data_IF_300886434567
#
_entry.id   IF_300886434567
#
_cell.length_a   1.000
_cell.length_b   1.000
_cell.length_c   1.000
_cell.angle_alpha   90.00
_cell.angle_beta   90.00
_cell.angle_gamma   90.00
#
_symmetry.space_group_name_H-M   'P 1'
#
loop_
_entity.id
_entity.type
_entity.pdbx_description
1 polymer ?
#
# COMPACT_ATOMS: atom_id res chain seq x y z
N UNK A 1 13.40 30.93 28.11
CA UNK A 1 11.65 31.11 27.98
C UNK A 1 11.51 31.87 27.34
N UNK A 2 10.68 31.47 26.08
CA UNK A 2 9.83 32.70 25.72
C UNK A 2 8.32 31.45 24.98
N UNK A 3 7.76 32.44 25.28
CA UNK A 3 5.97 31.42 25.14
C UNK A 3 5.46 31.96 24.42
N UNK A 4 4.71 31.70 23.34
CA UNK A 4 3.74 32.08 22.46
C UNK A 4 2.42 31.59 22.35
N UNK A 5 1.04 32.26 23.06
CA UNK A 5 0.63 31.98 23.21
C UNK A 5 -0.77 31.19 21.77
N UNK A 6 -1.77 30.52 22.46
CA UNK A 6 -2.97 30.00 21.57
C UNK A 6 -3.51 30.91 20.60
N UNK A 7 -3.77 30.42 19.30
CA UNK A 7 -5.31 30.54 18.68
C UNK A 7 -6.00 29.52 17.68
N UNK A 8 -7.08 28.75 18.29
CA UNK A 8 -7.83 27.93 18.14
C UNK A 8 -9.07 28.47 17.34
N UNK A 9 -8.98 27.77 16.16
CA UNK A 9 -10.23 28.45 15.29
C UNK A 9 -10.59 26.93 14.98
N UNK A 10 -11.88 26.97 15.51
CA UNK A 10 -12.52 25.73 14.31
C UNK A 10 -13.74 26.40 13.51
N UNK A 11 -12.91 25.36 12.49
CA UNK A 11 -14.60 25.87 11.43
C UNK A 11 -15.20 24.81 10.77
N UNK A 12 -16.41 24.73 11.19
CA UNK A 12 -17.54 23.69 10.94
C UNK A 12 -17.76 24.72 9.35
N UNK A 13 -18.12 24.29 8.33
CA UNK A 13 -19.04 24.11 6.83
C UNK A 13 -19.61 23.45 6.82
N UNK A 14 -21.03 23.03 6.61
CA UNK A 14 -21.94 22.71 6.10
C UNK A 14 -22.30 23.13 4.28
N UNK A 15 -22.76 22.38 3.81
CA UNK A 15 -23.57 22.42 2.74
C UNK A 15 -23.03 23.51 1.53
N UNK A 16 -22.62 22.68 0.57
CA UNK A 16 -22.22 23.58 -0.44
C UNK A 16 -23.01 24.70 -1.88
N UNK A 17 -22.30 25.74 -2.49
CA UNK A 17 -22.54 25.79 -3.54
C UNK A 17 -21.44 26.02 -4.64
N UNK A 18 -21.23 26.14 -5.36
CA UNK A 18 -19.95 26.10 -6.14
C UNK A 18 -19.95 28.16 -6.94
N UNK A 19 -18.33 28.49 -6.43
CA UNK A 19 -18.56 29.67 -7.65
C UNK A 19 -16.89 30.45 -7.49
N UNK A 20 -16.38 30.48 -8.16
CA UNK A 20 -15.31 31.21 -8.11
C UNK A 20 -13.58 31.28 -7.96
N UNK A 21 -12.57 31.02 -8.64
CA UNK A 21 -11.46 31.44 -8.76
C UNK A 21 -10.94 32.19 -8.60
N UNK A 22 -10.21 32.78 -7.35
CA UNK A 22 -9.36 34.20 -6.87
C UNK A 22 -8.35 33.40 -5.65
N UNK A 23 -7.18 32.76 -5.95
CA UNK A 23 -6.51 33.11 -5.31
C UNK A 23 -6.47 32.38 -3.62
N UNK A 24 -7.05 31.10 -3.22
CA UNK A 24 -7.53 30.46 -2.44
C UNK A 24 -6.62 29.05 -2.58
N UNK A 25 -6.41 28.48 -1.01
CA UNK A 25 -5.85 27.08 -1.30
C UNK A 25 -6.42 26.06 -2.20
N UNK A 26 -6.16 25.43 -3.19
CA UNK A 26 -6.30 25.03 -3.82
C UNK A 26 -7.81 23.76 -3.24
N UNK A 27 -8.50 23.53 -3.52
CA UNK A 27 -9.33 22.79 -2.91
C UNK A 27 -9.31 21.41 -3.34
N UNK A 28 -8.44 20.49 -2.81
CA UNK A 28 -7.96 19.44 -3.53
C UNK A 28 -9.12 17.95 -3.83
N UNK A 29 -9.32 18.10 -4.85
CA UNK A 29 -10.43 17.71 -5.57
C UNK A 29 -10.30 15.78 -4.49
N UNK A 30 -11.59 15.95 -3.98
CA UNK A 30 -11.61 14.64 -3.11
C UNK A 30 -11.17 13.38 -3.26
N UNK A 31 -10.26 12.67 -3.37
CA UNK A 31 -10.12 10.92 -3.44
C UNK A 31 -11.55 10.29 -3.64
N UNK A 32 -11.32 9.70 -5.11
CA UNK A 32 -12.32 8.53 -5.14
C UNK A 32 -12.80 8.07 -4.05
N UNK A 33 -14.22 7.47 -3.72
CA UNK A 33 -14.39 6.70 -2.26
C UNK A 33 -13.71 5.60 -2.63
N UNK A 34 -13.18 5.26 -1.32
CA UNK A 34 -12.49 3.95 -0.72
C UNK A 34 -10.81 3.73 -1.66
N UNK A 35 -10.04 5.18 -2.00
CA UNK A 35 -8.78 5.44 -2.24
C UNK A 35 -8.11 6.13 -0.83
N UNK A 36 -8.69 5.84 0.46
CA UNK A 36 -7.93 6.40 1.07
C UNK A 36 -6.31 5.83 1.33
N UNK A 37 -5.40 6.08 2.75
CA UNK A 37 -4.37 5.25 3.24
C UNK A 37 -5.06 4.15 4.08
N UNK A 38 -5.91 4.44 4.30
CA UNK A 38 -6.92 3.20 5.53
C UNK A 38 -7.15 1.83 4.30
N UNK A 39 -7.70 2.24 3.32
CA UNK A 39 -8.19 1.45 2.31
C UNK A 39 -6.81 0.41 1.60
N UNK A 40 -5.94 1.65 1.74
CA UNK A 40 -4.94 0.57 1.05
C UNK A 40 -3.86 0.00 1.97
N UNK A 41 -4.30 0.24 3.26
CA UNK A 41 -3.64 -0.86 4.19
C UNK A 41 -4.72 -1.92 4.38
N UNK A 42 -5.86 -1.71 4.21
CA UNK A 42 -6.71 -3.28 4.51
C UNK A 42 -6.55 -4.20 2.93
N UNK A 43 -6.62 -3.71 1.86
CA UNK A 43 -5.74 -4.60 0.65
C UNK A 43 -4.96 -5.28 0.90
N UNK A 44 -3.77 -4.33 1.67
CA UNK A 44 -2.12 -4.68 2.10
C UNK A 44 -2.04 -5.77 2.93
N UNK A 45 -3.02 -5.60 3.83
CA UNK A 45 -3.55 -6.52 4.75
C UNK A 45 -4.37 -7.93 4.69
N UNK A 46 -4.97 -7.85 3.47
CA UNK A 46 -5.74 -9.30 2.53
C UNK A 46 -4.38 -9.87 1.80
N UNK A 47 -3.52 -8.97 1.17
CA UNK A 47 -2.57 -9.82 0.61
C UNK A 47 -1.70 -10.08 1.30
N UNK A 48 -1.14 -9.00 2.42
CA UNK A 48 -0.38 -10.27 3.46
C UNK A 48 -0.56 -11.35 3.95
N UNK A 49 -2.52 -11.53 4.33
CA UNK A 49 -2.50 -12.74 4.47
C UNK A 49 -2.81 -14.54 4.18
N UNK A 50 -3.16 -13.44 2.57
CA UNK A 50 -3.30 -14.34 1.06
C UNK A 50 -1.51 -15.14 0.88
N UNK A 51 -0.30 -13.84 1.45
CA UNK A 51 0.73 -15.13 1.15
C UNK A 51 1.40 -15.82 2.58
N UNK A 52 0.68 -15.28 3.42
CA UNK A 52 0.75 -16.21 4.66
C UNK A 52 0.06 -17.91 4.20
N UNK A 53 -1.00 -17.66 4.10
CA UNK A 53 -1.85 -19.14 3.78
C UNK A 53 -0.94 -19.53 2.25
N UNK A 54 -0.49 -18.71 1.37
CA UNK A 54 0.22 -19.80 0.44
C UNK A 54 1.59 -20.05 0.96
N UNK A 55 2.68 -19.44 2.03
CA UNK A 55 4.04 -19.93 2.34
C UNK A 55 3.42 -21.28 3.36
N UNK A 56 2.26 -21.40 4.06
CA UNK A 56 2.11 -22.50 5.12
C UNK A 56 1.72 -23.38 4.16
N UNK A 57 1.30 -23.54 2.91
CA UNK A 57 0.89 -24.51 1.98
C UNK A 57 2.10 -24.79 0.70
N UNK A 58 2.59 -24.36 1.16
CA UNK A 58 4.19 -24.09 0.18
C UNK A 58 5.62 -24.20 1.28
N UNK A 59 6.13 -25.48 1.71
CA UNK A 59 6.92 -25.42 2.78
C UNK A 59 8.33 -24.93 2.40
N UNK A 60 8.76 -25.45 0.46
CA UNK A 60 9.86 -25.25 0.17
C UNK A 60 9.64 -23.72 -0.39
N UNK A 61 8.85 -23.17 -0.65
CA UNK A 61 9.03 -21.73 -0.68
C UNK A 61 9.10 -20.76 0.66
N UNK A 62 8.56 -21.42 1.47
CA UNK A 62 8.73 -20.90 2.67
C UNK A 62 9.77 -20.64 3.36
N UNK A 63 10.55 -21.99 3.17
CA UNK A 63 11.92 -22.11 3.46
C UNK A 63 12.88 -21.26 2.81
N UNK A 64 12.91 -21.31 1.62
CA UNK A 64 13.47 -20.11 1.08
C UNK A 64 13.31 -19.08 1.26
N UNK A 65 11.98 -18.29 1.45
CA UNK A 65 11.94 -16.95 1.63
C UNK A 65 12.86 -16.89 3.33
N UNK A 66 12.30 -17.68 3.85
CA UNK A 66 12.83 -17.91 5.46
C UNK A 66 14.85 -17.54 5.88
N UNK A 67 14.81 -18.45 4.91
CA UNK A 67 16.61 -18.37 4.71
C UNK A 67 16.92 -16.83 3.90
N UNK A 68 16.49 -16.39 3.55
CA UNK A 68 16.92 -15.08 3.13
C UNK A 68 17.05 -13.77 4.63
N UNK A 69 16.64 -14.45 5.67
CA UNK A 69 16.67 -13.68 6.71
C UNK A 69 17.51 -13.14 7.31
N UNK A 70 18.21 -11.84 7.93
CA UNK A 70 19.80 -11.33 7.98
C UNK A 70 20.56 -10.84 6.61
N UNK A 71 20.23 -11.09 5.74
CA UNK A 71 21.15 -10.69 4.40
C UNK A 71 20.85 -9.24 4.07
N UNK A 72 21.23 -8.47 3.22
CA UNK A 72 21.37 -7.42 2.76
C UNK A 72 20.10 -7.36 1.46
N UNK A 73 19.52 -6.57 2.10
CA UNK A 73 18.16 -6.16 1.32
C UNK A 73 18.50 -6.05 -0.63
N UNK A 74 19.56 -5.58 -1.28
CA UNK A 74 20.14 -5.74 -2.39
C UNK A 74 20.26 -7.62 -2.75
N UNK A 75 20.62 -8.23 -2.04
CA UNK A 75 20.92 -9.18 -2.05
C UNK A 75 20.03 -10.09 -2.12
N UNK A 76 18.56 -9.65 -1.06
CA UNK A 76 17.29 -10.39 -0.54
C UNK A 76 16.54 -10.33 -2.31
N UNK A 77 16.61 -9.03 -2.82
CA UNK A 77 16.18 -8.71 -4.15
C UNK A 77 16.14 -9.52 -4.83
N UNK A 78 17.68 -9.41 -5.49
CA UNK A 78 18.28 -10.75 -6.67
C UNK A 78 17.93 -11.96 -6.13
N UNK A 79 18.21 -12.57 -5.17
CA UNK A 79 17.77 -14.04 -4.62
C UNK A 79 16.80 -14.45 -5.07
N UNK A 80 15.63 -13.75 -4.80
CA UNK A 80 14.05 -13.77 -4.72
C UNK A 80 13.34 -13.55 -6.01
N UNK A 81 14.39 -12.63 -7.09
CA UNK A 81 14.45 -12.48 -8.95
C UNK A 81 14.43 -13.76 -9.14
N UNK A 82 15.99 -14.17 -9.01
CA UNK A 82 16.44 -15.71 -9.40
C UNK A 82 15.68 -16.91 -9.33
N UNK A 83 14.67 -16.91 -7.58
CA UNK A 83 14.06 -17.90 -7.67
C UNK A 83 12.84 -18.43 -8.47
N UNK A 84 11.96 -16.96 -8.29
CA UNK A 84 11.20 -16.78 -9.16
C UNK A 84 10.87 -16.78 -10.81
N UNK A 85 12.20 -16.52 -11.48
CA UNK A 85 12.66 -16.99 -12.76
C UNK A 85 12.90 -18.22 -12.96
N UNK A 86 13.24 -19.50 -12.00
CA UNK A 86 13.57 -20.64 -11.76
C UNK A 86 12.10 -21.58 -11.69
N UNK A 87 11.09 -20.51 -11.18
CA UNK A 87 10.29 -21.25 -10.62
C UNK A 87 8.81 -20.30 -11.02
N UNK A 88 8.24 -20.30 -12.30
CA UNK A 88 7.36 -19.60 -12.85
C UNK A 88 6.10 -20.05 -12.50
N UNK A 89 5.65 -21.45 -11.50
CA UNK A 89 4.31 -21.21 -11.29
C UNK A 89 4.38 -20.44 -9.79
N UNK A 90 5.72 -20.44 -9.07
CA UNK A 90 5.41 -19.96 -7.58
C UNK A 90 5.34 -18.34 -7.90
N UNK A 91 6.10 -17.86 -9.04
CA UNK A 91 5.96 -16.49 -9.72
C UNK A 91 4.85 -16.37 -10.11
N UNK A 92 3.58 -16.81 -11.03
CA UNK A 92 2.15 -16.73 -11.11
C UNK A 92 1.67 -16.64 -9.84
N UNK A 93 1.51 -17.35 -9.02
CA UNK A 93 0.64 -17.73 -7.74
C UNK A 93 1.21 -16.31 -6.84
N UNK A 94 2.36 -15.79 -6.72
CA UNK A 94 2.92 -14.41 -5.80
C UNK A 94 2.28 -13.36 -6.48
N UNK A 95 1.92 -13.44 -8.11
CA UNK A 95 1.58 -12.25 -8.76
C UNK A 95 0.27 -12.14 -8.50
N UNK A 96 -0.43 -13.25 -8.55
CA UNK A 96 -2.58 -13.12 -8.41
C UNK A 96 -2.35 -13.10 -6.91
N UNK A 97 -1.87 -13.16 -5.98
CA UNK A 97 -2.09 -12.65 -4.78
C UNK A 97 -1.65 -11.35 -4.23
N UNK A 98 -0.43 -10.55 -5.67
CA UNK A 98 -0.57 -8.81 -4.95
C UNK A 98 -1.59 -8.44 -6.43
N UNK A 99 -1.97 -9.20 -7.06
CA UNK A 99 -2.79 -8.53 -8.41
C UNK A 99 -3.88 -6.98 -7.27
N UNK A 100 -4.61 -7.50 -6.31
CA UNK A 100 -5.28 -6.31 -5.32
C UNK A 100 -4.75 -4.72 -5.07
N UNK A 101 -3.48 -5.31 -4.84
CA UNK A 101 -2.54 -4.03 -4.92
C UNK A 101 -2.02 -3.23 -5.88
N UNK A 102 -2.29 -3.82 -7.26
CA UNK A 102 -2.16 -3.12 -8.62
C UNK A 102 -3.40 -2.76 -9.07
N UNK A 103 -4.40 -3.38 -8.74
CA UNK A 103 -6.14 -3.21 -8.81
C UNK A 103 -6.25 -2.37 -8.37
N UNK A 104 -5.83 -1.98 -7.03
CA UNK A 104 -6.08 -0.55 -5.88
C UNK A 104 -5.12 1.05 -6.61
N UNK A 105 -4.66 0.69 -6.89
CA UNK A 105 -3.63 1.75 -7.68
C UNK A 105 -3.94 2.16 -9.14
N UNK A 106 -4.78 1.17 -9.68
CA UNK A 106 -5.28 1.76 -11.30
C UNK A 106 -6.27 2.02 -10.33
N UNK A 107 -7.55 1.97 -9.96
CA UNK A 107 -8.46 3.07 -9.34
C UNK A 107 -8.65 3.99 -9.33
N UNK A 108 -7.47 3.86 -7.97
CA UNK A 108 -6.82 5.11 -7.27
C UNK A 108 -5.93 6.05 -7.57
N UNK A 109 -5.48 6.06 -9.09
CA UNK A 109 -4.85 6.58 -9.57
C UNK A 109 -4.96 7.93 -9.87
#
# INVERSE_FOLDING_TARGET
>A
MTAWTAGRAAVVVLGGVAALALGGPAIAAADPPNCTAADMAGVATGVSAATSTYLFTHPDVNEFFTNLKGQPKDQVRDKARQYLDENPQVKADLQEIRQPLGDFRERCK
#
